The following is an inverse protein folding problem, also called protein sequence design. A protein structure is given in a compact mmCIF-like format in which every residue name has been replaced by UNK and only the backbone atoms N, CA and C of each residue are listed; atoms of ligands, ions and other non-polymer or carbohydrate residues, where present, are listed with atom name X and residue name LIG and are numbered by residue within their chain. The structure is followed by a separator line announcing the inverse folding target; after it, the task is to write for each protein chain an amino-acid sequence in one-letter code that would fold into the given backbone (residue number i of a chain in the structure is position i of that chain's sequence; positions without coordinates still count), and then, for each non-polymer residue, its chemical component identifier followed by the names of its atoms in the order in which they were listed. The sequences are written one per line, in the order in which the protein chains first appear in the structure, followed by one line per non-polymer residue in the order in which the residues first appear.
data_IF_633803091240
#
_entry.id   IF_633803091240
#
_cell.length_a   1.000
_cell.length_b   1.000
_cell.length_c   1.000
_cell.angle_alpha   90.00
_cell.angle_beta   90.00
_cell.angle_gamma   90.00
#
_symmetry.space_group_name_H-M   'P 1'
#
loop_
_entity.id
_entity.type
_entity.pdbx_description
1 polymer ?
#
# COMPACT_ATOMS: atom_id res chain seq x y z
N UNK A 1 -7.66 -42.43 14.12
CA UNK A 1 -8.00 -41.02 13.27
C UNK A 1 -7.64 -40.11 14.21
N UNK A 2 -6.42 -39.27 14.30
CA UNK A 2 -6.36 -38.24 15.35
C UNK A 2 -7.02 -36.73 15.05
N UNK A 3 -7.54 -36.04 16.45
CA UNK A 3 -8.67 -35.11 16.20
C UNK A 3 -8.17 -33.82 15.28
N UNK A 4 -9.26 -33.77 14.43
CA UNK A 4 -9.13 -32.37 13.44
C UNK A 4 -9.08 -31.21 14.25
N UNK A 5 -8.10 -30.61 14.25
CA UNK A 5 -7.58 -29.34 14.86
C UNK A 5 -8.84 -28.34 13.51
N UNK A 6 -9.35 -27.72 15.06
CA UNK A 6 -10.48 -27.01 14.26
C UNK A 6 -9.97 -25.73 14.51
N UNK A 7 -9.66 -25.09 13.05
CA UNK A 7 -9.15 -23.46 12.39
C UNK A 7 -9.20 -22.61 13.95
N UNK A 8 -8.36 -21.84 14.63
CA UNK A 8 -8.32 -21.00 15.20
C UNK A 8 -8.70 -19.96 14.66
N UNK A 9 -9.78 -19.76 14.84
CA UNK A 9 -10.72 -18.40 14.84
C UNK A 9 -9.48 -17.53 15.21
N UNK A 10 -9.36 -16.23 14.25
CA UNK A 10 -8.61 -15.15 14.27
C UNK A 10 -9.10 -13.74 14.96
N UNK A 11 -8.61 -14.14 16.78
CA UNK A 11 -9.27 -12.96 17.44
C UNK A 11 -8.97 -11.67 16.68
N UNK A 12 -10.28 -10.98 16.57
CA UNK A 12 -9.57 -9.47 15.99
C UNK A 12 -9.53 -8.46 17.96
N UNK A 13 -8.40 -8.50 18.14
CA UNK A 13 -7.78 -7.46 19.11
C UNK A 13 -7.98 -5.83 18.68
N UNK A 14 -8.93 -5.17 19.90
CA UNK A 14 -8.88 -3.75 19.58
C UNK A 14 -7.76 -2.76 20.02
N UNK A 15 -6.92 -2.15 19.22
CA UNK A 15 -5.83 -1.63 19.69
C UNK A 15 -5.96 -0.97 21.51
N UNK A 16 -6.72 -0.41 22.06
CA UNK A 16 -7.13 -0.70 23.68
C UNK A 16 -7.05 -1.85 24.05
N UNK A 17 -7.69 -2.52 23.72
CA UNK A 17 -7.22 -4.26 24.39
C UNK A 17 -5.45 -4.36 24.78
N UNK A 18 -4.86 -4.22 22.87
CA UNK A 18 -3.49 -4.76 22.99
C UNK A 18 -2.32 -3.38 23.87
N UNK A 19 -3.10 -2.00 24.25
CA UNK A 19 -2.57 -0.83 25.16
C UNK A 19 -2.85 -1.86 26.53
N UNK A 20 -3.75 -2.07 26.88
CA UNK A 20 -3.77 -3.03 28.26
C UNK A 20 -2.80 -3.91 28.37
N UNK A 21 -2.64 -5.03 27.38
CA UNK A 21 -1.65 -5.74 27.48
C UNK A 21 -0.68 -5.46 27.92
N UNK A 22 0.36 -4.30 26.80
CA UNK A 22 1.43 -3.79 26.96
C UNK A 22 1.72 -3.02 28.64
N UNK A 23 0.63 -2.50 29.11
CA UNK A 23 1.08 -1.96 29.93
C UNK A 23 0.78 -2.82 31.68
N UNK A 24 0.26 -4.61 31.50
CA UNK A 24 0.13 -4.97 31.97
C UNK A 24 1.40 -6.06 32.48
N UNK A 25 2.17 -6.03 31.08
CA UNK A 25 3.34 -6.70 31.67
C UNK A 25 4.83 -5.71 31.42
N UNK A 26 4.77 -4.45 31.25
CA UNK A 26 5.29 -3.10 31.48
C UNK A 26 5.10 -3.17 33.14
N UNK A 27 4.18 -3.09 33.59
CA UNK A 27 3.88 -3.15 35.13
C UNK A 27 4.41 -4.74 36.07
N UNK A 28 5.32 -5.51 35.13
CA UNK A 28 5.88 -6.72 35.67
C UNK A 28 5.00 -8.09 36.14
N UNK A 29 4.24 -8.23 35.12
CA UNK A 29 3.77 -9.47 35.03
C UNK A 29 3.75 -10.37 33.97
N UNK A 30 3.80 -11.60 34.33
CA UNK A 30 4.58 -12.41 33.67
C UNK A 30 3.36 -12.30 31.94
N UNK A 31 4.02 -12.28 30.40
CA UNK A 31 3.77 -12.66 29.41
C UNK A 31 2.35 -13.85 29.22
N UNK A 32 3.56 -14.96 29.57
CA UNK A 32 2.38 -15.78 30.36
C UNK A 32 1.26 -15.94 31.02
N UNK A 33 0.62 -15.19 32.16
CA UNK A 33 -0.32 -14.86 32.73
C UNK A 33 -1.16 -13.72 31.70
N UNK A 34 -0.71 -12.89 31.31
CA UNK A 34 -1.28 -11.93 30.43
C UNK A 34 -2.17 -12.91 28.89
N UNK A 35 -1.13 -13.74 28.68
CA UNK A 35 -1.66 -14.44 27.75
C UNK A 35 -2.77 -15.26 28.05
N UNK A 36 -3.14 -15.83 29.12
CA UNK A 36 -3.95 -16.59 29.59
C UNK A 36 -5.34 -16.08 29.86
N UNK A 37 -5.42 -13.91 30.44
CA UNK A 37 -6.15 -13.69 31.01
C UNK A 37 -7.11 -13.32 29.65
N UNK A 38 -6.14 -13.39 28.61
CA UNK A 38 -7.06 -13.11 27.35
C UNK A 38 -7.22 -14.29 26.26
N UNK A 39 -6.96 -15.44 26.54
CA UNK A 39 -7.37 -16.40 26.41
C UNK A 39 -6.39 -16.92 25.06
N UNK A 40 -5.27 -16.00 24.40
CA UNK A 40 -4.09 -15.82 23.38
C UNK A 40 -2.95 -16.64 24.00
N UNK A 41 -2.74 -16.94 22.75
CA UNK A 41 -1.25 -17.69 22.88
C UNK A 41 0.24 -16.66 23.20
N UNK A 42 1.41 -17.41 24.35
CA UNK A 42 2.23 -16.09 24.46
C UNK A 42 2.80 -15.36 23.20
N UNK A 43 3.02 -16.51 22.04
CA UNK A 43 3.45 -15.84 20.53
C UNK A 43 2.74 -14.47 20.54
N UNK A 44 1.35 -14.14 20.61
CA UNK A 44 0.55 -13.24 20.30
C UNK A 44 0.82 -11.52 21.02
N UNK A 45 1.40 -12.13 22.34
CA UNK A 45 1.53 -11.26 23.24
C UNK A 45 3.14 -10.85 22.76
N UNK A 46 3.92 -11.90 22.44
CA UNK A 46 5.19 -11.25 22.09
C UNK A 46 4.83 -10.20 20.86
N UNK A 47 4.17 -10.68 19.99
CA UNK A 47 3.74 -10.01 18.34
C UNK A 47 3.68 -8.86 19.08
N UNK A 48 2.72 -8.46 20.11
CA UNK A 48 2.04 -6.97 20.49
C UNK A 48 3.09 -5.69 21.30
N UNK A 49 3.74 -7.19 21.65
CA UNK A 49 4.79 -6.17 22.50
C UNK A 49 6.00 -5.84 21.52
N UNK A 50 6.10 -6.75 20.68
CA UNK A 50 7.20 -5.57 19.17
C UNK A 50 6.73 -4.94 18.78
N UNK A 51 5.55 -4.34 18.55
CA UNK A 51 5.25 -3.31 18.04
C UNK A 51 4.52 -2.23 19.14
N UNK A 52 4.88 -2.28 20.62
CA UNK A 52 4.50 -1.37 21.51
C UNK A 52 4.22 0.13 21.16
N UNK A 53 5.31 0.56 21.03
CA UNK A 53 5.84 2.15 20.87
C UNK A 53 4.86 2.36 19.45
N UNK A 54 4.57 1.69 18.27
CA UNK A 54 3.38 1.90 17.49
C UNK A 54 2.25 2.09 18.12
N UNK A 55 1.91 0.97 18.77
CA UNK A 55 0.33 0.69 19.47
C UNK A 55 0.65 2.31 20.67
N UNK A 56 1.17 2.46 21.74
CA UNK A 56 0.89 3.67 22.12
C UNK A 56 0.64 4.78 21.53
N UNK A 57 1.49 5.30 20.56
CA UNK A 57 1.55 6.43 19.56
C UNK A 57 0.14 6.42 18.87
N UNK A 58 -0.45 5.47 18.69
CA UNK A 58 -1.63 5.23 17.71
C UNK A 58 -3.22 5.83 18.29
N UNK A 59 -3.63 7.06 18.05
CA UNK A 59 -4.76 7.64 18.54
C UNK A 59 -5.76 7.04 18.20
N UNK A 60 -6.69 5.84 18.65
CA UNK A 60 -7.62 4.81 17.68
C UNK A 60 -9.07 5.60 18.52
N UNK A 61 -9.91 5.70 17.72
CA UNK A 61 -11.60 5.40 18.50
C UNK A 61 -11.63 4.24 19.07
N UNK A 62 -12.81 3.91 20.06
CA UNK A 62 -13.09 2.95 20.27
C UNK A 62 -13.58 1.87 19.16
N UNK A 63 -13.25 0.72 19.45
CA UNK A 63 -13.67 -0.79 18.09
C UNK A 63 -12.55 -0.55 17.09
N UNK A 64 -11.66 0.47 17.06
CA UNK A 64 -10.33 0.12 16.50
C UNK A 64 -9.84 -0.87 16.76
N UNK A 65 -9.24 -2.15 15.27
CA UNK A 65 -8.67 -3.00 15.65
C UNK A 65 -7.51 -3.35 15.15
N UNK A 66 -7.38 -1.98 13.94
CA UNK A 66 -6.23 -2.13 12.84
C UNK A 66 -5.88 -1.06 13.19
N UNK A 67 -3.93 -0.80 13.40
CA UNK A 67 -2.78 0.25 12.63
C UNK A 67 -3.14 0.76 11.14
N UNK A 68 -3.27 1.58 11.15
CA UNK A 68 -3.24 1.97 9.70
C UNK A 68 -2.17 1.95 9.13
N UNK A 69 -1.87 1.60 7.79
CA UNK A 69 -0.11 0.86 7.47
C UNK A 69 0.69 2.25 7.45
N UNK A 70 -0.17 3.16 7.36
CA UNK A 70 0.94 5.16 7.51
C UNK A 70 1.44 4.81 9.14
N UNK A 71 0.93 4.34 10.27
CA UNK A 71 1.55 4.44 11.30
C UNK A 71 2.15 3.36 11.55
N UNK A 72 2.62 2.05 10.80
CA UNK A 72 2.98 0.53 10.78
C UNK A 72 4.49 1.32 9.71
N UNK A 73 4.51 1.85 9.27
CA UNK A 73 5.89 2.15 7.80
C UNK A 73 7.07 2.64 8.21
N UNK A 74 8.17 1.83 7.74
CA UNK A 74 9.39 2.42 8.34
C UNK A 74 9.94 3.83 7.34
N UNK A 75 10.90 4.57 8.35
CA UNK A 75 11.26 5.61 7.27
C UNK A 75 11.70 5.75 6.44
N UNK A 76 12.17 4.23 5.72
CA UNK A 76 12.91 4.46 4.39
C UNK A 76 11.73 4.12 3.51
N UNK A 77 10.66 2.69 3.97
CA UNK A 77 9.54 3.20 2.79
C UNK A 77 9.11 4.71 2.41
N UNK A 78 8.80 5.12 3.68
CA UNK A 78 8.37 6.53 3.26
C UNK A 78 9.12 7.62 2.42
N UNK A 79 10.37 7.22 2.79
CA UNK A 79 11.72 7.96 1.95
C UNK A 79 11.28 7.51 0.55
N UNK A 80 11.24 6.48 -0.06
CA UNK A 80 11.02 5.42 -1.37
C UNK A 80 9.86 6.62 -2.41
N UNK A 81 8.76 6.24 -1.39
CA UNK A 81 7.68 6.82 -2.05
C UNK A 81 7.12 7.97 -1.96
N UNK A 82 7.64 9.01 -1.20
CA UNK A 82 8.38 10.04 -1.87
C UNK A 82 9.03 10.71 -2.77
N UNK A 83 10.09 10.36 -3.06
CA UNK A 83 10.96 10.21 -3.99
C UNK A 83 10.48 9.70 -5.48
N UNK A 84 9.97 8.53 -5.38
CA UNK A 84 8.33 8.13 -5.94
C UNK A 84 7.63 8.97 -6.59
N UNK A 85 7.15 9.38 -5.92
CA UNK A 85 5.60 10.62 -5.81
C UNK A 85 6.33 11.72 -7.05
N UNK A 86 7.89 12.39 -6.39
CA UNK A 86 8.51 13.53 -6.98
C UNK A 86 8.58 13.19 -8.48
N UNK A 87 9.01 11.79 -9.01
CA UNK A 87 9.17 11.21 -9.85
C UNK A 87 8.43 10.96 -11.23
N UNK A 88 7.20 10.54 -10.57
CA UNK A 88 6.09 10.60 -11.32
C UNK A 88 5.49 11.76 -11.79
N UNK A 89 5.31 12.49 -10.76
CA UNK A 89 4.82 14.29 -11.38
C UNK A 89 5.78 14.75 -12.35
N UNK A 90 7.10 14.36 -12.22
CA UNK A 90 8.37 14.89 -13.23
C UNK A 90 7.76 14.20 -14.77
N UNK A 91 7.39 12.98 -14.52
CA UNK A 91 7.31 12.06 -15.83
C UNK A 91 5.63 12.60 -16.62
N UNK A 92 4.76 12.67 -15.43
CA UNK A 92 2.79 13.74 -15.55
C UNK A 92 3.43 14.82 -16.40
N UNK A 93 3.66 15.94 -15.71
CA UNK A 93 4.51 16.78 -16.91
C UNK A 93 5.08 17.01 -18.33
N UNK A 94 6.09 15.61 -18.74
CA UNK A 94 6.58 15.57 -19.72
C UNK A 94 5.53 14.63 -21.07
N UNK A 95 4.48 14.55 -19.92
CA UNK A 95 3.37 13.33 -20.96
C UNK A 95 3.61 12.22 -21.21
N UNK A 96 4.80 11.85 -20.19
CA UNK A 96 5.75 10.83 -20.33
C UNK A 96 4.52 8.93 -19.92
N UNK A 97 4.43 8.80 -20.97
CA UNK A 97 3.49 7.22 -20.50
C UNK A 97 4.26 6.08 -19.14
N UNK A 98 3.72 6.52 -18.22
CA UNK A 98 4.06 5.55 -16.94
C UNK A 98 3.02 4.27 -16.45
N UNK A 99 3.91 3.24 -16.85
CA UNK A 99 2.79 1.95 -16.26
C UNK A 99 3.24 1.53 -15.22
N UNK A 100 2.53 0.33 -13.91
CA UNK A 100 3.02 -0.12 -13.07
C UNK A 100 4.62 -0.64 -13.19
N UNK A 101 4.83 -1.55 -14.15
CA UNK A 101 6.03 -2.56 -14.17
C UNK A 101 7.18 -1.24 -14.43
N UNK A 102 7.25 -0.45 -14.86
CA UNK A 102 7.92 0.90 -14.76
C UNK A 102 8.52 1.57 -13.26
N UNK A 103 7.26 1.88 -12.87
CA UNK A 103 7.32 2.64 -11.40
C UNK A 103 7.91 1.16 -10.24
N UNK A 104 7.18 0.26 -10.34
CA UNK A 104 8.09 -1.16 -9.83
C UNK A 104 9.41 -0.89 -10.15
N UNK A 105 10.10 -1.39 -11.04
CA UNK A 105 11.84 -0.85 -11.51
C UNK A 105 12.20 0.40 -10.83
N UNK A 106 11.24 1.07 -10.83
CA UNK A 106 12.00 2.70 -10.19
C UNK A 106 11.92 2.13 -8.63
N UNK A 107 11.13 1.61 -8.13
CA UNK A 107 10.57 1.87 -7.11
C UNK A 107 11.89 1.12 -6.48
N UNK A 108 12.93 0.03 -7.18
CA UNK A 108 13.63 -1.11 -6.41
C UNK A 108 15.19 -0.21 -6.81
N UNK A 109 15.63 0.52 -7.83
CA UNK A 109 16.46 1.52 -7.74
C UNK A 109 16.45 2.48 -6.92
N UNK A 110 15.52 3.12 -6.32
CA UNK A 110 15.43 4.01 -5.36
C UNK A 110 15.62 3.55 -4.27
N UNK A 111 14.98 2.33 -3.56
CA UNK A 111 15.69 1.45 -2.49
C UNK A 111 17.40 1.10 -2.53
N UNK A 112 17.72 0.60 -3.88
CA UNK A 112 19.22 0.51 -3.81
C UNK A 112 20.15 1.59 -3.53
N UNK A 113 19.85 2.64 -3.84
CA UNK A 113 20.44 3.78 -3.96
C UNK A 113 20.14 4.60 -1.98
N UNK A 114 18.51 4.59 -1.66
CA UNK A 114 19.01 4.69 -0.76
C UNK A 114 19.43 3.87 0.73
N UNK A 115 19.79 2.42 0.37
CA UNK A 115 20.90 1.86 1.14
C UNK A 115 22.25 1.97 0.95
N UNK A 116 22.52 2.42 -0.09
CA UNK A 116 24.43 2.71 -0.10
C UNK A 116 24.81 3.95 0.56
N UNK A 117 23.81 4.98 0.51
CA UNK A 117 23.64 6.30 1.28
C UNK A 117 23.55 6.45 2.56
N UNK A 118 23.30 4.57 3.12
CA UNK A 118 22.96 4.66 4.77
C UNK A 118 23.77 3.49 5.45
N UNK A 119 25.05 2.87 4.96
CA UNK A 119 25.93 2.68 5.61
C UNK A 119 26.04 2.09 7.17
N UNK A 120 25.25 0.69 7.54
CA UNK A 120 25.09 0.61 9.07
C UNK A 120 23.78 0.78 9.86
N UNK A 121 22.57 1.31 9.08
CA UNK A 121 21.40 1.05 9.38
C UNK A 121 21.02 -0.29 9.21
N UNK A 122 20.37 -1.10 10.21
CA UNK A 122 19.81 -2.24 10.64
C UNK A 122 19.03 -2.73 9.24
N UNK A 123 19.01 -1.86 8.19
CA UNK A 123 18.37 -2.13 6.71
C UNK A 123 19.13 -3.77 6.20
N UNK A 124 19.60 -4.51 6.55
CA UNK A 124 20.13 -5.95 6.06
C UNK A 124 19.23 -6.36 5.73
N UNK A 125 18.13 -5.93 6.89
CA UNK A 125 16.71 -7.44 7.18
C UNK A 125 15.46 -6.44 6.39
N UNK A 126 15.53 -5.19 5.44
CA UNK A 126 14.26 -4.74 4.92
C UNK A 126 14.36 -5.19 3.69
N UNK A 127 14.55 -6.48 3.39
CA UNK A 127 14.00 -6.36 1.62
C UNK A 127 12.95 -5.28 1.40
N UNK A 128 12.98 -4.74 0.81
CA UNK A 128 12.05 -3.82 0.07
C UNK A 128 11.58 -4.78 -1.70
N UNK A 129 9.86 -4.96 -1.71
CA UNK A 129 9.59 -5.86 -2.50
C UNK A 129 8.65 -4.82 -3.25
N UNK A 130 8.82 -4.51 -4.70
CA UNK A 130 7.92 -3.87 -5.26
C UNK A 130 6.84 -4.52 -6.04
N UNK A 131 6.24 -5.33 -5.24
CA UNK A 131 5.35 -6.30 -5.71
C UNK A 131 3.85 -5.26 -6.12
N UNK A 132 2.88 -5.97 -6.98
CA UNK A 132 1.86 -5.67 -7.04
C UNK A 132 0.48 -4.89 -6.26
N UNK A 133 0.84 -5.90 -5.29
CA UNK A 133 0.27 -5.49 -3.69
C UNK A 133 0.71 -3.81 -3.26
N UNK A 134 2.05 -4.45 -2.88
CA UNK A 134 2.49 -2.39 -2.56
C UNK A 134 2.33 -1.55 -3.71
N UNK A 135 2.53 -2.12 -5.20
CA UNK A 135 2.26 -0.89 -5.84
C UNK A 135 0.53 -0.49 -5.72
N UNK A 136 0.04 -1.48 -5.54
CA UNK A 136 -1.41 -0.74 -5.12
C UNK A 136 -1.93 0.04 -4.14
N UNK A 137 -1.51 -0.41 -3.04
CA UNK A 137 -1.26 0.47 -2.29
C UNK A 137 -1.04 2.02 -1.86
N UNK A 138 0.45 2.06 -2.68
CA UNK A 138 1.18 3.05 -3.06
C UNK A 138 0.38 3.74 -4.00
N UNK A 139 -0.20 3.58 -5.06
CA UNK A 139 -1.38 4.52 -6.06
C UNK A 139 -2.50 4.98 -5.03
N UNK A 140 -3.30 4.10 -3.87
CA UNK A 140 -4.38 4.49 -3.13
C UNK A 140 -3.28 5.87 -2.41
N UNK A 141 -2.31 5.73 -2.04
CA UNK A 141 -2.09 7.06 -0.43
C UNK A 141 -1.75 8.01 -1.70
N UNK A 142 -0.98 7.87 -2.42
CA UNK A 142 -0.49 8.84 -3.05
C UNK A 142 -1.48 9.24 -4.00
N UNK A 143 -2.63 9.26 -4.44
CA UNK A 143 -3.69 9.69 -4.96
C UNK A 143 -3.63 9.34 -6.60
N UNK A 144 -2.50 9.17 -6.82
CA UNK A 144 -2.00 8.58 -8.68
C UNK A 144 -3.45 8.39 -9.42
N UNK A 145 -3.94 8.83 -10.24
CA UNK A 145 -4.37 8.68 -11.14
C UNK A 145 -4.18 8.20 -12.62
N UNK A 146 -3.35 8.67 -13.10
CA UNK A 146 -2.78 8.04 -14.91
C UNK A 146 -1.57 7.20 -14.75
N UNK A 147 -1.90 5.86 -13.89
CA UNK A 147 -1.08 5.47 -14.38
C UNK A 147 -1.65 3.65 -15.04
N UNK A 148 -0.85 3.21 -16.13
CA UNK A 148 -1.11 2.26 -16.68
C UNK A 148 -0.81 0.86 -16.35
N UNK A 149 -2.57 0.22 -15.74
CA UNK A 149 -2.20 -1.38 -15.02
C UNK A 149 -1.59 -2.41 -16.36
N UNK A 150 -1.31 -3.55 -15.64
CA UNK A 150 -0.92 -4.49 -16.61
C UNK A 150 -1.99 -4.84 -17.50
N UNK A 151 -1.64 -5.22 -18.94
CA UNK A 151 -2.98 -5.39 -19.60
C UNK A 151 -4.29 -4.08 -20.19
N UNK A 152 -3.99 -3.04 -19.55
CA UNK A 152 -5.06 -1.83 -20.07
C UNK A 152 -4.18 -1.53 -21.59
N UNK A 153 -3.22 -1.69 -22.00
CA UNK A 153 -2.90 -1.64 -23.15
C UNK A 153 -2.63 -2.89 -24.32
N UNK A 154 -3.31 -3.41 -23.57
CA UNK A 154 -3.64 -5.29 -24.41
C UNK A 154 -5.30 -5.32 -24.36
N UNK A 155 -5.97 -4.27 -23.43
CA UNK A 155 -7.40 -5.01 -23.90
C UNK A 155 -8.07 -3.28 -24.38
N UNK A 156 -7.08 -2.21 -24.97
CA UNK A 156 -7.48 -1.53 -25.27
C UNK A 156 -8.27 -1.82 -26.90
N UNK A 157 -9.02 -2.06 -27.69
CA UNK A 157 -9.36 -2.59 -28.66
C UNK A 157 -9.04 -1.18 -29.68
N UNK A 158 -8.00 -1.53 -30.34
CA UNK A 158 -6.74 -0.06 -31.52
C UNK A 158 -8.55 0.23 -32.74
N UNK A 159 -8.87 -1.41 -32.85
CA UNK A 159 -9.45 -2.00 -34.18
C UNK A 159 -10.92 -1.11 -33.92
N UNK A 160 -11.65 -0.99 -32.82
CA UNK A 160 -12.91 -0.58 -32.29
C UNK A 160 -12.75 0.74 -32.39
N UNK A 161 -11.85 1.56 -31.45
CA UNK A 161 -11.59 3.19 -31.35
C UNK A 161 -11.14 3.72 -32.88
N UNK A 162 -10.54 3.23 -33.80
CA UNK A 162 -10.14 3.70 -35.27
C UNK A 162 -11.80 3.40 -35.84
N UNK A 163 -12.57 2.03 -35.76
CA UNK A 163 -13.97 2.37 -36.26
C UNK A 163 -14.78 3.37 -35.80
N UNK A 164 -14.71 3.50 -34.35
CA UNK A 164 -15.74 4.33 -34.03
C UNK A 164 -15.28 6.02 -34.06
N UNK A 165 -13.83 6.16 -34.70
CA UNK A 165 -13.58 7.73 -34.97
C UNK A 165 -14.22 7.57 -36.46
N UNK A 166 -13.99 6.48 -37.63
CA UNK A 166 -14.54 6.78 -38.59
C UNK A 166 -16.17 6.70 -38.56
N UNK A 167 -16.85 6.18 -38.20
CA UNK A 167 -18.15 6.40 -37.75
C UNK A 167 -18.57 7.59 -37.28
N UNK A 168 -17.70 8.64 -36.28
CA UNK A 168 -18.03 9.69 -35.52
C UNK A 168 -18.02 10.78 -36.58
N UNK A 169 -16.52 10.45 -37.55
CA UNK A 169 -15.92 11.55 -38.91
C UNK A 169 -17.68 11.74 -39.82
N UNK A 170 -17.99 10.26 -40.02
CA UNK A 170 -19.25 10.08 -40.93
C UNK A 170 -20.48 11.08 -40.54
N UNK A 171 -20.54 10.80 -39.42
CA UNK A 171 -21.65 11.20 -38.48
C UNK A 171 -21.84 12.92 -38.53
N UNK A 172 -20.58 13.17 -38.36
CA UNK A 172 -20.52 14.63 -38.31
C UNK A 172 -20.94 15.09 -39.02
N UNK A 173 -20.54 14.35 -40.65
CA UNK A 173 -20.45 14.66 -41.81
C UNK A 173 -22.28 14.86 -42.63
N UNK A 174 -22.42 13.68 -41.82
CA UNK A 174 -24.10 13.66 -42.70
C UNK A 174 -24.83 14.52 -41.94
N UNK A 175 -24.81 14.89 -40.59
CA UNK A 175 -26.21 15.68 -39.90
C UNK A 175 -25.33 17.19 -39.83
N UNK A 176 -24.26 17.09 -40.79
CA UNK A 176 -24.43 18.57 -41.06
C UNK A 176 -23.20 19.35 -39.64
N UNK A 177 -22.80 18.82 -38.84
CA UNK A 177 -22.20 19.62 -37.82
C UNK A 177 -21.18 20.08 -38.22
N UNK A 178 -21.11 22.04 -38.91
CA UNK A 178 -19.81 22.60 -38.41
C UNK A 178 -19.63 22.86 -38.00
N UNK A 179 -18.14 23.29 -37.56
CA UNK A 179 -17.86 23.97 -36.71
C UNK A 179 -18.26 25.44 -36.81
N UNK A 180 -19.26 25.86 -35.79
CA UNK A 180 -19.60 27.25 -35.24
C UNK A 180 -18.54 27.82 -35.03
N UNK A 181 -17.51 28.75 -35.78
CA UNK A 181 -16.84 29.65 -36.02
C UNK A 181 -17.54 31.16 -35.09
N UNK A 182 -17.37 31.25 -33.86
CA UNK A 182 -17.93 32.08 -33.55
C UNK A 182 -16.88 33.40 -33.86
N UNK A 183 -16.82 34.32 -34.32
CA UNK A 183 -16.10 35.67 -34.47
C UNK A 183 -15.93 36.41 -33.17
#
# INVERSE_FOLDING_TARGET
MGPKKHGVLRTVLTINIKREMIAKVESGQKMADVARQYGLNRSTVYTILAKKDIIKKTQAAEGVTKITSAKQRSAIHDKIERLLLVWINEREMKRDITSMPIIQEKAREVFEKLKEQTPGSSSEELEFKATTGWFTKFKRRSGIKHVLMHGESASANKKAAEKYCLKFQEFIETEGYHPQRNI
#
